data_IF_293202491489
#
_entry.id   IF_293202491489
#
_cell.length_a   1.000
_cell.length_b   1.000
_cell.length_c   1.000
_cell.angle_alpha   90.00
_cell.angle_beta   90.00
_cell.angle_gamma   90.00
#
_symmetry.space_group_name_H-M   'P 1'
#
loop_
_entity.id
_entity.type
_entity.pdbx_description
1 polymer ?
#
# COMPACT_ATOMS: atom_id res chain seq x y z
N UNK A 1 -0.54 10.80 -9.26
CA UNK A 1 -0.89 9.32 -10.16
C UNK A 1 -2.16 8.60 -10.51
N UNK A 2 -2.17 8.77 -11.91
CA UNK A 2 -3.31 8.34 -12.18
C UNK A 2 -3.92 7.47 -12.52
N UNK A 3 -4.94 6.80 -11.97
CA UNK A 3 -4.59 5.01 -11.98
C UNK A 3 -6.24 4.75 -13.04
N UNK A 4 -6.13 4.05 -13.79
CA UNK A 4 -7.53 3.39 -14.46
C UNK A 4 -7.57 2.20 -13.53
N UNK A 5 -9.03 1.90 -13.45
CA UNK A 5 -9.45 0.97 -12.69
C UNK A 5 -10.67 0.36 -13.94
N UNK A 6 -10.95 -1.34 -13.79
CA UNK A 6 -12.50 -1.33 -14.26
C UNK A 6 -13.49 -1.03 -13.25
N UNK A 7 -14.24 -1.12 -13.79
CA UNK A 7 -16.06 0.03 -13.41
C UNK A 7 -16.15 -1.40 -11.81
N UNK A 8 -16.19 -2.55 -12.19
CA UNK A 8 -16.50 -3.18 -10.88
C UNK A 8 -15.94 -3.39 -9.77
N UNK A 9 -14.39 -2.86 -10.08
CA UNK A 9 -13.27 -2.82 -8.56
C UNK A 9 -13.78 -1.33 -8.20
N UNK A 10 -14.09 -0.11 -8.63
CA UNK A 10 -14.22 1.37 -8.44
C UNK A 10 -15.62 1.22 -8.01
N UNK A 11 -16.54 0.75 -8.44
CA UNK A 11 -17.99 -0.22 -7.28
C UNK A 11 -17.34 -0.08 -5.71
N UNK A 12 -17.08 -1.37 -5.96
CA UNK A 12 -16.55 -2.32 -4.92
C UNK A 12 -15.62 -1.52 -3.68
N UNK A 13 -14.64 -0.53 -4.46
CA UNK A 13 -14.22 0.34 -3.33
C UNK A 13 -15.03 1.75 -3.35
N UNK A 14 -15.97 1.70 -4.09
CA UNK A 14 -16.67 2.94 -3.03
C UNK A 14 -17.32 2.80 -1.81
N UNK A 15 -17.98 0.75 -2.10
CA UNK A 15 -18.87 0.87 -1.07
C UNK A 15 -17.69 0.58 0.24
N UNK A 16 -16.45 1.17 0.47
CA UNK A 16 -16.06 0.84 1.37
C UNK A 16 -15.95 1.65 2.62
N UNK A 17 -16.32 1.63 3.42
CA UNK A 17 -16.23 2.93 4.53
C UNK A 17 -15.10 3.80 4.64
N UNK A 18 -13.88 3.16 4.66
CA UNK A 18 -12.87 4.66 3.81
C UNK A 18 -12.66 4.91 2.92
N UNK A 19 -13.86 4.65 2.11
CA UNK A 19 -13.76 5.20 0.66
C UNK A 19 -13.88 6.82 0.81
N UNK A 20 -15.19 7.51 1.72
CA UNK A 20 -15.56 8.58 2.26
C UNK A 20 -14.47 9.30 3.34
N UNK A 21 -13.52 8.62 3.87
CA UNK A 21 -12.43 9.17 4.33
C UNK A 21 -11.27 9.40 3.79
N UNK A 22 -11.36 9.67 2.67
CA UNK A 22 -9.85 9.61 1.87
C UNK A 22 -8.78 10.86 2.18
N UNK A 23 -10.19 11.95 1.50
CA UNK A 23 -9.55 13.25 1.94
C UNK A 23 -9.16 13.59 3.24
N UNK A 24 -9.66 13.23 3.97
CA UNK A 24 -9.53 13.54 6.20
C UNK A 24 -8.26 12.54 6.18
N UNK A 25 -7.76 11.13 5.43
CA UNK A 25 -6.78 10.28 5.58
C UNK A 25 -5.49 11.31 5.53
N UNK A 26 -5.56 11.60 3.83
CA UNK A 26 -4.54 12.14 3.26
C UNK A 26 -3.94 13.39 4.21
N UNK A 27 -5.17 14.16 4.07
CA UNK A 27 -4.81 15.51 4.82
C UNK A 27 -3.89 15.50 6.58
N UNK A 28 -4.44 14.79 7.04
CA UNK A 28 -3.45 14.00 8.42
C UNK A 28 -2.30 13.44 7.90
N UNK A 29 -1.85 12.85 7.09
CA UNK A 29 -0.96 12.23 6.44
C UNK A 29 0.12 12.94 6.11
N UNK A 30 -0.33 14.41 5.22
CA UNK A 30 0.65 16.08 4.82
C UNK A 30 0.71 16.39 5.94
N UNK A 31 0.02 16.61 7.10
CA UNK A 31 0.16 17.81 8.33
C UNK A 31 0.91 16.86 9.38
N UNK A 32 1.07 15.48 9.24
CA UNK A 32 1.91 14.92 10.49
C UNK A 32 2.80 13.33 9.96
N UNK A 33 3.76 13.40 10.59
CA UNK A 33 5.07 12.11 10.49
C UNK A 33 4.26 11.09 10.94
N UNK A 34 3.67 11.24 11.89
CA UNK A 34 3.16 9.57 12.22
C UNK A 34 0.90 10.05 12.07
N UNK A 35 1.11 9.07 11.77
CA UNK A 35 -1.28 9.41 12.01
C UNK A 35 -1.23 8.12 12.74
N UNK A 36 -2.24 7.84 13.37
CA UNK A 36 -3.09 6.69 14.32
C UNK A 36 -4.36 6.52 13.21
N UNK A 37 -4.56 5.31 12.25
CA UNK A 37 -5.46 5.61 11.64
C UNK A 37 -6.94 4.07 12.55
N UNK A 38 -7.70 4.28 13.25
CA UNK A 38 -8.66 3.37 13.72
C UNK A 38 -10.13 3.21 13.31
N UNK A 39 -10.39 1.61 12.85
CA UNK A 39 -11.54 1.49 12.26
C UNK A 39 -11.83 -0.46 12.30
N UNK A 40 -13.01 -0.62 11.83
CA UNK A 40 -13.38 -2.03 11.89
C UNK A 40 -12.56 -3.13 11.09
N UNK A 41 -12.34 -4.03 10.94
CA UNK A 41 -12.10 -5.01 9.91
C UNK A 41 -12.90 -5.23 9.04
N UNK A 42 -12.46 -5.24 7.72
CA UNK A 42 -13.55 -4.59 6.27
C UNK A 42 -13.74 -3.67 5.57
N UNK A 43 -13.74 -2.56 6.88
CA UNK A 43 -13.70 -0.89 6.48
C UNK A 43 -12.72 -0.81 5.70
N UNK A 44 -11.63 -1.35 4.97
CA UNK A 44 -11.18 -1.10 3.89
C UNK A 44 -9.82 -0.63 4.00
N UNK A 45 -9.18 -0.39 5.39
CA UNK A 45 -7.97 0.47 5.41
C UNK A 45 -6.62 -0.30 5.05
N UNK A 46 -6.60 -1.52 5.25
CA UNK A 46 -5.27 -2.49 4.11
C UNK A 46 -5.19 -2.64 3.39
N UNK A 47 -6.55 -2.24 2.30
CA UNK A 47 -6.24 -2.30 1.14
C UNK A 47 -6.61 -1.09 0.56
N UNK A 48 -6.72 -0.38 1.06
CA UNK A 48 -7.20 1.40 0.54
C UNK A 48 -6.44 2.16 0.46
N UNK A 49 -5.32 2.34 1.83
CA UNK A 49 -4.24 3.76 2.37
C UNK A 49 -3.43 3.28 1.36
N UNK A 50 -3.08 1.94 1.19
CA UNK A 50 -1.63 2.44 0.32
C UNK A 50 -1.90 2.74 -1.47
N UNK A 51 -3.48 2.49 -1.51
CA UNK A 51 -3.76 2.99 -3.07
C UNK A 51 -3.92 4.64 -2.74
N UNK A 52 -4.73 5.34 -1.77
CA UNK A 52 -4.42 6.65 -1.65
C UNK A 52 -2.88 7.38 -1.36
N UNK A 53 -1.84 6.90 -0.72
CA UNK A 53 -0.72 7.10 -1.13
C UNK A 53 -0.17 7.23 -2.19
N UNK A 54 -0.33 5.91 -3.06
CA UNK A 54 0.37 6.15 -4.23
C UNK A 54 -0.39 6.82 -5.18
N UNK A 55 -1.61 7.30 -4.94
CA UNK A 55 -2.62 8.32 -5.78
C UNK A 55 -1.87 10.21 -5.77
N UNK A 56 -1.60 10.16 -3.90
CA UNK A 56 -1.08 10.97 -3.67
C UNK A 56 0.01 11.50 -4.11
N UNK A 57 1.15 10.63 -5.06
CA UNK A 57 2.69 10.36 -5.67
C UNK A 57 3.56 10.11 -4.31
N UNK A 58 2.97 8.89 -3.85
CA UNK A 58 4.06 8.70 -2.32
C UNK A 58 4.62 7.83 -3.04
N UNK A 59 6.21 7.10 -3.26
CA UNK A 59 7.13 6.47 -4.06
C UNK A 59 7.28 6.61 -5.51
N UNK A 60 6.75 7.40 -5.96
CA UNK A 60 7.12 8.24 -7.26
C UNK A 60 8.28 8.50 -7.29
N UNK A 61 9.27 8.03 -8.21
CA UNK A 61 11.03 8.38 -8.31
C UNK A 61 10.88 10.29 -7.96
N UNK A 62 10.29 10.63 -9.02
CA UNK A 62 10.08 12.15 -9.06
C UNK A 62 9.87 13.36 -8.36
N UNK A 63 8.74 12.35 -7.47
CA UNK A 63 8.36 13.03 -6.80
C UNK A 63 8.75 13.70 -5.13
N UNK A 64 9.62 15.26 -5.50
CA UNK A 64 9.97 15.68 -4.27
C UNK A 64 9.72 15.56 -3.28
N UNK A 65 10.27 14.76 -1.57
CA UNK A 65 10.11 14.90 -0.84
C UNK A 65 9.07 13.52 -0.47
N UNK A 66 8.80 12.95 -1.32
CA UNK A 66 8.04 11.74 -1.40
C UNK A 66 8.32 10.61 -2.53
N UNK A 67 9.76 10.42 -2.45
CA UNK A 67 10.39 9.36 -3.22
C UNK A 67 10.39 7.98 -1.76
N UNK A 68 10.90 7.09 -2.67
CA UNK A 68 10.99 6.00 -1.81
C UNK A 68 9.58 4.71 -1.87
N UNK A 69 9.37 4.06 -1.32
CA UNK A 69 8.61 2.95 -1.51
C UNK A 69 7.63 3.36 -0.13
N UNK A 70 6.06 2.60 -0.54
CA UNK A 70 4.68 2.55 0.74
C UNK A 70 5.34 1.27 1.17
N UNK A 71 5.94 1.03 2.39
CA UNK A 71 5.63 -0.04 2.75
C UNK A 71 4.36 -0.40 3.84
N UNK A 72 3.95 -1.72 3.87
CA UNK A 72 2.63 -2.04 4.95
C UNK A 72 3.17 -3.21 4.94
N UNK A 73 3.41 -3.53 6.67
CA UNK A 73 3.38 -4.47 7.20
C UNK A 73 2.48 -5.50 7.44
N UNK A 74 2.78 -7.02 7.66
CA UNK A 74 1.66 -8.03 7.76
C UNK A 74 1.76 -9.04 8.82
N UNK A 75 1.08 -9.25 10.15
CA UNK A 75 1.90 -9.87 11.04
C UNK A 75 1.73 -11.74 10.37
N UNK A 76 1.46 -11.99 9.05
CA UNK A 76 1.38 -13.04 8.99
C UNK A 76 1.51 -13.46 7.35
N UNK A 77 2.66 -14.01 6.89
CA UNK A 77 2.46 -14.28 5.64
C UNK A 77 1.60 -14.53 4.51
N UNK A 78 0.82 -15.10 4.70
CA UNK A 78 -0.70 -15.37 4.07
C UNK A 78 -0.88 -13.98 4.20
N UNK A 79 -1.58 -13.23 4.73
CA UNK A 79 -1.99 -11.37 4.66
C UNK A 79 -1.40 -10.92 3.88
N UNK A 80 0.24 -10.73 3.71
CA UNK A 80 1.19 -9.78 2.92
C UNK A 80 1.08 -9.99 1.60
N UNK A 81 0.82 -11.60 1.22
CA UNK A 81 0.58 -12.27 0.22
C UNK A 81 -0.91 -11.84 -0.54
N UNK A 82 -1.74 -11.92 0.47
CA UNK A 82 -3.20 -12.26 -0.18
C UNK A 82 -3.26 -9.85 0.13
N UNK A 83 -2.90 -9.22 0.67
CA UNK A 83 -3.26 -7.80 0.20
C UNK A 83 -2.34 -7.57 -1.27
N UNK A 84 -1.35 -7.95 -1.24
CA UNK A 84 -0.55 -7.61 -2.84
C UNK A 84 -1.16 -7.89 -3.46
N UNK A 85 -2.06 -9.10 -3.90
CA UNK A 85 -2.68 -9.83 -4.62
C UNK A 85 -3.60 -8.85 -4.82
N UNK A 86 -4.57 -8.71 -3.66
CA UNK A 86 -5.22 -7.97 -3.54
C UNK A 86 -5.53 -5.95 -4.32
N UNK A 87 -4.63 -5.89 -3.78
CA UNK A 87 -4.35 -4.43 -4.24
C UNK A 87 -3.43 -4.29 -5.61
N UNK A 88 -2.64 -5.12 -5.87
CA UNK A 88 -2.44 -5.16 -7.80
C UNK A 88 -3.79 -5.51 -8.29
N UNK A 89 -4.63 -6.15 -8.02
CA UNK A 89 -5.72 -6.15 -9.24
C UNK A 89 -6.84 -5.44 -9.18
N UNK A 90 -6.68 -4.47 -7.56
CA UNK A 90 -7.63 -3.46 -7.52
C UNK A 90 -6.52 -1.73 -8.09
N UNK A 91 -5.61 -1.83 -8.68
CA UNK A 91 -5.00 -1.12 -9.37
C UNK A 91 -5.08 -1.69 -10.67
N UNK A 92 -5.45 -2.79 -10.72
CA UNK A 92 -5.23 -3.06 -12.41
C UNK A 92 -3.86 -3.12 -13.02
N UNK A 93 -2.81 -3.50 -12.15
CA UNK A 93 -1.22 -3.82 -11.85
C UNK A 93 -0.69 -4.95 -11.32
N UNK A 94 0.15 -6.19 -12.60
CA UNK A 94 0.37 -7.04 -12.51
C UNK A 94 1.22 -7.23 -11.41
N UNK A 95 1.06 -8.29 -10.30
CA UNK A 95 1.95 -8.02 -8.93
C UNK A 95 3.03 -8.43 -9.24
N UNK A 96 4.29 -7.67 -8.28
CA UNK A 96 5.55 -7.62 -8.95
C UNK A 96 5.93 -6.53 -9.62
N UNK A 97 5.09 -5.71 -10.41
CA UNK A 97 5.34 -4.38 -11.14
C UNK A 97 5.62 -3.65 -10.21
N UNK A 98 4.68 -2.31 -10.29
CA UNK A 98 3.96 -1.71 -8.76
C UNK A 98 3.70 -2.00 -7.66
N UNK A 99 3.06 -3.07 -7.51
CA UNK A 99 2.64 -3.95 -6.15
C UNK A 99 3.55 -5.02 -5.90
N UNK A 100 4.14 -5.21 -5.23
CA UNK A 100 4.86 -6.40 -4.45
C UNK A 100 4.17 -6.82 -3.06
N UNK A 101 5.01 -8.54 -2.92
CA UNK A 101 5.12 -8.54 -1.48
C UNK A 101 6.41 -9.07 -1.39
N UNK A 102 7.21 -9.12 0.22
CA UNK A 102 8.35 -9.97 0.77
C UNK A 102 7.71 -10.36 2.01
N UNK A 103 8.37 -11.63 1.96
CA UNK A 103 7.95 -12.75 3.08
C UNK A 103 9.47 -13.61 2.92
N UNK A 104 9.53 -14.08 4.31
CA UNK A 104 10.38 -15.14 4.75
C UNK A 104 10.44 -16.55 3.24
N UNK A 105 11.54 -16.30 2.81
CA UNK A 105 12.05 -16.86 1.81
C UNK A 105 10.95 -16.40 0.19
N UNK A 106 10.70 -15.85 -0.07
CA UNK A 106 9.53 -15.76 -1.43
C UNK A 106 9.72 -13.94 -1.68
N UNK A 107 9.52 -13.35 -2.43
CA UNK A 107 9.59 -12.00 -3.01
C UNK A 107 9.11 -11.61 -4.42
N UNK A 108 8.82 -10.97 -4.60
CA UNK A 108 8.36 -10.36 -6.21
C UNK A 108 8.96 -8.72 -6.20
N UNK A 109 9.20 -8.64 -5.60
CA UNK A 109 9.58 -6.50 -5.25
C UNK A 109 10.51 -6.71 -6.55
N UNK A 110 10.69 -5.68 -7.11
CA UNK A 110 11.30 -5.29 -8.23
C UNK A 110 11.60 -3.80 -8.31
N UNK A 111 12.53 -3.52 -9.18
CA UNK A 111 12.98 -1.60 -9.24
C UNK A 111 11.65 -0.82 -9.77
N UNK A 112 11.00 -1.31 -10.01
CA UNK A 112 9.60 -0.79 -10.50
C UNK A 112 8.40 -0.80 -9.10
N UNK A 113 8.38 -1.76 -8.51
CA UNK A 113 7.62 -1.71 -6.75
C UNK A 113 7.82 -0.83 -6.57
N UNK A 114 6.63 0.21 -6.05
CA UNK A 114 6.11 1.31 -5.49
C UNK A 114 5.08 1.05 -3.90
N UNK A 115 4.64 -0.25 -4.16
CA UNK A 115 4.08 -0.64 -2.96
C UNK A 115 4.18 -2.03 -2.53
N UNK A 116 5.27 -2.45 -1.32
CA UNK A 116 5.37 -3.35 -0.73
C UNK A 116 4.65 -3.96 0.66
N UNK A 117 4.00 -5.25 0.53
CA UNK A 117 3.28 -5.68 1.27
C UNK A 117 4.50 -6.52 1.72
N UNK A 118 4.51 -6.69 3.39
CA UNK A 118 5.66 -7.56 3.68
C UNK A 118 4.90 -7.94 5.21
N UNK A 119 5.82 -9.01 5.92
CA UNK A 119 5.93 -9.24 7.27
C UNK A 119 7.10 -8.22 8.25
N UNK A 120 6.23 -8.26 9.38
CA UNK A 120 7.18 -7.49 10.37
C UNK A 120 8.40 -7.71 10.69
N UNK A 121 8.77 -9.45 10.38
CA UNK A 121 10.31 -9.77 10.22
C UNK A 121 11.43 -9.65 9.10
N UNK A 122 10.38 -9.17 7.88
CA UNK A 122 11.15 -8.56 7.04
C UNK A 122 11.45 -6.88 6.76
N UNK A 123 10.43 -6.35 7.28
CA UNK A 123 11.03 -5.07 7.50
C UNK A 123 12.22 -5.00 8.78
N UNK A 124 12.06 -5.37 9.77
CA UNK A 124 12.84 -5.84 11.11
C UNK A 124 14.35 -5.70 10.35
N UNK A 125 14.44 -6.97 9.51
CA UNK A 125 15.59 -7.40 9.02
C UNK A 125 16.09 -5.75 7.97
N UNK A 126 15.74 -5.57 6.82
CA UNK A 126 15.82 -4.58 5.85
C UNK A 126 16.33 -3.56 6.81
N UNK A 127 16.09 -3.05 8.39
CA UNK A 127 16.36 -1.89 8.94
C UNK A 127 17.68 -2.46 9.87
N UNK A 128 18.28 -3.32 10.04
CA UNK A 128 18.94 -3.78 10.55
C UNK A 128 20.45 -4.07 9.40
N UNK A 129 19.91 -4.15 7.98
CA UNK A 129 21.00 -4.25 7.38
C UNK A 129 21.46 -2.60 6.82
N UNK A 130 20.74 -1.64 7.21
CA UNK A 130 21.02 -0.65 6.58
C UNK A 130 21.35 0.91 7.73
N UNK A 131 21.19 0.04 9.06
CA UNK A 131 22.30 0.19 10.13
C UNK A 131 23.59 -0.39 10.06
#
# INVERSE_FOLDING_TARGET
VRVKRPEQVQLARSELPIFAEEQRVMEAVAESDVVLLSGATGSGKTTQVPQFLYEAGYGHPQAEGRQGMIGVTQPRRVAAVAMAQRVAYELGVKLGDTVAYQVRYDSTVSRASRVKFMTDGVLLREVLQDL
#
